data_IF_501334142537
#
_entry.id   IF_501334142537
#
_cell.length_a   1.000
_cell.length_b   1.000
_cell.length_c   1.000
_cell.angle_alpha   90.00
_cell.angle_beta   90.00
_cell.angle_gamma   90.00
#
_symmetry.space_group_name_H-M   'P 1'
#
loop_
_entity.id
_entity.type
_entity.pdbx_description
1 polymer ?
#
# COMPACT_ATOMS: atom_id res chain seq x y z
N UNK A 1 17.12 -53.48 -14.27
CA UNK A 1 16.35 -52.78 -14.05
C UNK A 1 16.78 -51.42 -12.82
N UNK A 2 17.59 -50.96 -13.98
CA UNK A 2 18.16 -49.36 -13.68
C UNK A 2 17.96 -48.49 -14.52
N UNK A 3 17.74 -48.76 -15.83
CA UNK A 3 17.42 -47.74 -16.95
C UNK A 3 16.23 -47.02 -16.68
N UNK A 4 14.92 -47.89 -16.32
CA UNK A 4 13.86 -47.56 -16.23
C UNK A 4 13.27 -46.54 -14.94
N UNK A 5 14.03 -46.92 -14.29
CA UNK A 5 14.30 -45.20 -12.94
C UNK A 5 14.89 -44.53 -13.04
N UNK A 6 16.00 -44.08 -14.48
CA UNK A 6 16.41 -42.14 -14.22
C UNK A 6 15.67 -41.63 -15.52
N UNK A 7 14.77 -42.63 -16.17
CA UNK A 7 13.58 -42.18 -17.03
C UNK A 7 12.50 -41.58 -16.65
N UNK A 8 11.94 -41.99 -15.45
CA UNK A 8 11.07 -41.45 -14.90
C UNK A 8 11.05 -40.39 -14.26
N UNK A 9 12.34 -40.15 -12.84
CA UNK A 9 13.31 -38.56 -12.70
C UNK A 9 13.66 -37.87 -13.68
N UNK A 10 13.56 -38.05 -14.42
CA UNK A 10 13.59 -36.92 -15.61
C UNK A 10 12.31 -36.48 -16.31
N UNK A 11 11.60 -37.08 -16.03
CA UNK A 11 10.19 -36.87 -17.01
C UNK A 11 9.45 -35.91 -15.91
N UNK A 12 9.56 -36.53 -14.77
CA UNK A 12 9.17 -35.63 -13.34
C UNK A 12 9.89 -34.30 -13.03
N UNK A 13 10.96 -34.03 -13.57
CA UNK A 13 11.18 -32.72 -13.15
C UNK A 13 10.96 -31.43 -14.27
N UNK A 14 11.09 -32.12 -15.44
CA UNK A 14 10.00 -31.77 -16.64
C UNK A 14 8.50 -30.87 -15.99
N UNK A 15 7.59 -31.94 -15.48
CA UNK A 15 6.28 -31.62 -15.20
C UNK A 15 6.11 -30.45 -14.07
N UNK A 16 7.08 -30.39 -13.59
CA UNK A 16 7.32 -29.49 -11.70
C UNK A 16 7.61 -27.77 -12.59
N UNK A 17 8.02 -27.51 -13.53
CA UNK A 17 8.56 -26.51 -13.82
C UNK A 17 8.03 -25.75 -14.58
N UNK A 18 6.40 -26.50 -15.12
CA UNK A 18 5.72 -26.12 -15.97
C UNK A 18 4.27 -24.91 -15.88
N UNK A 19 4.62 -25.15 -14.11
CA UNK A 19 3.75 -23.85 -13.75
C UNK A 19 4.98 -22.60 -13.74
N UNK A 20 4.69 -22.02 -15.32
CA UNK A 20 5.49 -20.83 -15.43
C UNK A 20 3.76 -20.03 -14.80
N UNK A 21 4.38 -19.38 -14.22
CA UNK A 21 3.87 -18.02 -13.58
C UNK A 21 2.65 -17.62 -14.77
N UNK A 22 1.23 -17.66 -14.32
CA UNK A 22 0.86 -16.74 -14.93
C UNK A 22 1.21 -14.75 -14.27
N UNK A 23 2.85 -15.31 -14.81
CA UNK A 23 3.09 -13.61 -14.60
C UNK A 23 2.24 -12.64 -15.56
N UNK A 24 0.82 -11.68 -15.44
CA UNK A 24 0.91 -10.60 -15.75
C UNK A 24 1.97 -9.93 -15.46
N UNK A 25 2.28 -9.83 -16.81
CA UNK A 25 3.88 -8.85 -16.25
C UNK A 25 2.79 -7.44 -16.34
N UNK A 26 3.32 -6.89 -15.16
CA UNK A 26 2.58 -5.80 -14.92
C UNK A 26 3.14 -4.56 -15.58
N UNK A 27 2.38 -3.51 -16.14
CA UNK A 27 2.93 -2.93 -17.17
C UNK A 27 4.01 -2.65 -17.30
N UNK A 28 4.85 -2.41 -15.92
CA UNK A 28 6.55 -2.11 -15.28
C UNK A 28 7.26 -3.57 -16.11
N UNK A 29 6.82 -4.34 -16.38
CA UNK A 29 7.69 -5.49 -17.06
C UNK A 29 7.82 -4.96 -18.70
N UNK A 30 7.49 -4.44 -19.23
CA UNK A 30 7.72 -3.85 -20.32
C UNK A 30 8.47 -2.72 -21.21
N UNK A 31 8.56 -2.17 -19.29
CA UNK A 31 9.73 -0.77 -19.91
C UNK A 31 11.04 -1.34 -20.25
N UNK A 32 11.61 -0.88 -20.58
CA UNK A 32 13.02 -0.94 -20.67
C UNK A 32 13.85 -0.04 -19.77
N UNK A 33 15.12 -0.46 -19.79
CA UNK A 33 16.01 -0.16 -19.10
C UNK A 33 16.25 1.53 -18.83
N UNK A 34 15.76 2.35 -19.86
CA UNK A 34 16.26 3.28 -20.24
C UNK A 34 14.85 4.38 -19.66
N UNK A 35 13.20 3.71 -19.85
CA UNK A 35 12.12 4.15 -19.52
C UNK A 35 12.32 4.06 -17.75
N UNK A 36 13.08 3.15 -17.14
CA UNK A 36 12.32 3.43 -15.85
C UNK A 36 13.73 4.40 -15.19
N UNK A 37 15.13 4.77 -15.52
CA UNK A 37 16.09 5.81 -15.38
C UNK A 37 14.94 7.05 -15.46
N UNK A 38 14.15 7.32 -17.04
CA UNK A 38 13.53 8.65 -17.08
C UNK A 38 12.35 8.47 -15.81
N UNK A 39 11.47 7.33 -15.83
CA UNK A 39 10.41 7.62 -14.86
C UNK A 39 10.84 7.74 -13.31
N UNK A 40 12.02 7.03 -12.64
CA UNK A 40 12.67 7.62 -11.86
C UNK A 40 13.21 8.72 -11.71
N UNK A 41 13.64 9.55 -12.62
CA UNK A 41 14.03 10.99 -12.63
C UNK A 41 12.97 12.00 -12.21
N UNK A 42 11.64 11.45 -13.30
CA UNK A 42 10.55 12.14 -12.77
C UNK A 42 9.80 11.96 -11.93
N UNK A 43 9.71 10.96 -11.42
CA UNK A 43 9.19 10.82 -9.54
C UNK A 43 10.12 11.27 -8.78
N UNK A 44 11.67 11.42 -8.65
CA UNK A 44 12.08 12.45 -7.76
C UNK A 44 12.07 13.67 -7.89
N UNK A 45 11.91 14.09 -9.08
CA UNK A 45 11.21 15.75 -9.60
C UNK A 45 10.58 15.85 -8.93
N UNK A 46 9.13 15.32 -9.20
CA UNK A 46 8.07 15.64 -8.86
C UNK A 46 7.93 15.33 -7.18
N UNK A 47 8.40 14.39 -6.69
CA UNK A 47 8.81 14.55 -5.08
C UNK A 47 8.54 15.78 -4.71
N UNK A 48 10.31 16.40 -4.77
CA UNK A 48 10.37 18.12 -4.30
C UNK A 48 9.20 19.21 -4.56
N UNK A 49 8.88 19.07 -5.80
CA UNK A 49 7.40 20.14 -6.00
C UNK A 49 5.90 19.21 -5.21
N UNK A 50 5.72 18.25 -4.74
CA UNK A 50 4.50 17.82 -4.08
C UNK A 50 4.59 17.23 -2.95
N UNK A 51 5.45 17.82 -1.86
CA UNK A 51 6.21 17.84 -0.82
C UNK A 51 5.11 18.02 0.26
N UNK A 52 3.95 19.36 0.05
CA UNK A 52 3.27 19.17 0.97
C UNK A 52 1.67 18.71 0.58
N UNK A 53 1.88 17.83 -0.29
CA UNK A 53 0.82 17.14 -0.29
C UNK A 53 0.74 15.43 -0.62
N UNK A 54 0.14 14.81 0.77
CA UNK A 54 0.52 13.73 1.18
C UNK A 54 0.27 12.13 -0.02
N UNK A 55 -1.15 13.02 -0.25
CA UNK A 55 -1.34 11.55 -1.26
C UNK A 55 -0.49 11.46 -3.01
N UNK A 56 -0.33 12.68 -3.21
CA UNK A 56 1.03 12.60 -4.17
C UNK A 56 2.26 11.89 -3.93
N UNK A 57 2.46 12.43 -2.64
CA UNK A 57 3.88 12.23 -1.96
C UNK A 57 3.72 10.31 -2.09
N UNK A 58 2.82 10.04 -1.68
CA UNK A 58 2.39 8.18 -1.62
C UNK A 58 2.44 8.13 -2.93
N UNK A 59 1.68 8.60 -4.21
CA UNK A 59 1.53 7.73 -5.36
C UNK A 59 2.95 8.03 -5.88
N UNK A 60 3.68 8.81 -5.88
CA UNK A 60 5.34 9.07 -6.38
C UNK A 60 5.92 8.23 -5.37
N UNK A 61 5.85 7.96 -4.07
CA UNK A 61 6.67 6.45 -3.52
C UNK A 61 6.70 5.34 -3.87
N UNK A 62 4.76 5.11 -3.90
CA UNK A 62 4.05 3.85 -4.87
C UNK A 62 4.94 3.40 -6.35
N UNK A 63 5.08 4.79 -6.70
CA UNK A 63 5.48 4.59 -8.22
C UNK A 63 7.06 3.92 -8.71
N UNK A 64 7.64 4.93 -7.77
CA UNK A 64 9.42 4.26 -7.11
C UNK A 64 8.75 2.69 -6.71
N UNK A 65 8.53 2.65 -6.09
CA UNK A 65 8.57 1.27 -5.57
C UNK A 65 8.19 -0.10 -6.44
N UNK A 66 7.28 0.24 -7.64
CA UNK A 66 6.73 -0.73 -8.49
C UNK A 66 7.87 -0.46 -9.14
N UNK A 67 8.59 0.47 -9.44
CA UNK A 67 9.75 0.13 -10.74
C UNK A 67 10.87 -0.50 -9.69
N UNK A 68 10.95 -1.20 -8.78
CA UNK A 68 12.13 -1.70 -7.89
C UNK A 68 12.77 -0.53 -7.21
N UNK A 69 12.64 0.59 -7.43
CA UNK A 69 13.90 2.06 -6.97
C UNK A 69 13.20 2.36 -5.77
N UNK A 70 14.59 2.55 -4.64
CA UNK A 70 14.32 3.45 -3.52
C UNK A 70 14.34 4.20 -3.77
N UNK A 71 13.64 5.71 -3.13
CA UNK A 71 13.38 6.93 -2.64
C UNK A 71 15.06 7.25 -2.33
N UNK A 72 16.16 8.14 -3.14
CA UNK A 72 17.26 9.01 -2.89
C UNK A 72 17.26 9.41 -1.31
N UNK A 73 16.21 10.14 -1.73
CA UNK A 73 16.21 11.31 -0.49
C UNK A 73 14.94 11.25 0.72
N UNK A 74 15.01 10.33 0.72
CA UNK A 74 14.31 9.54 2.04
C UNK A 74 13.74 10.67 3.17
N UNK A 75 14.63 11.76 3.91
CA UNK A 75 14.69 12.63 4.68
C UNK A 75 13.34 13.56 4.31
N UNK A 76 13.14 13.87 2.57
CA UNK A 76 12.50 14.71 2.27
C UNK A 76 10.94 13.77 2.01
N UNK A 77 11.22 13.06 1.74
CA UNK A 77 9.83 11.99 1.87
C UNK A 77 9.36 11.65 3.14
N UNK A 78 10.64 11.77 4.22
CA UNK A 78 9.40 11.64 5.60
C UNK A 78 9.36 13.41 6.63
N UNK A 79 9.71 13.62 5.56
CA UNK A 79 9.10 15.86 5.52
C UNK A 79 7.91 15.63 5.32
N UNK A 80 7.52 15.38 4.16
CA UNK A 80 6.02 15.22 3.88
C UNK A 80 5.19 13.72 4.59
N UNK A 81 5.76 13.02 5.16
CA UNK A 81 4.90 13.03 6.23
C UNK A 81 5.07 13.08 7.49
N UNK A 82 5.58 13.24 7.66
CA UNK A 82 5.36 14.21 9.17
C UNK A 82 4.57 15.62 9.13
N UNK A 83 2.98 15.27 8.68
CA UNK A 83 2.45 16.29 9.30
C UNK A 83 1.19 15.16 9.75
N UNK A 84 0.29 16.64 10.53
CA UNK A 84 -0.77 16.26 11.54
C UNK A 84 -1.61 14.95 10.85
N UNK A 85 -1.46 14.01 11.61
CA UNK A 85 -2.98 13.21 10.79
C UNK A 85 -4.18 13.86 11.24
N UNK A 86 -4.76 14.52 10.07
CA UNK A 86 -5.85 14.59 10.08
C UNK A 86 -6.87 14.25 9.48
N UNK A 87 -6.79 13.13 8.86
CA UNK A 87 -7.53 12.45 8.07
C UNK A 87 -7.11 10.96 8.08
N UNK A 88 -8.05 10.23 7.42
CA UNK A 88 -7.78 9.00 7.56
C UNK A 88 -7.34 8.16 6.15
N UNK A 89 -6.82 8.73 5.12
CA UNK A 89 -6.76 8.61 3.74
C UNK A 89 -5.27 8.98 4.10
N UNK A 90 -4.76 10.55 4.58
CA UNK A 90 -3.28 10.87 5.53
C UNK A 90 -2.99 10.01 6.72
N UNK A 91 -3.50 9.08 7.41
CA UNK A 91 -3.08 8.32 8.32
C UNK A 91 -3.04 7.12 7.59
N UNK A 92 -3.39 6.03 6.66
CA UNK A 92 -3.20 5.42 6.10
C UNK A 92 -1.96 5.66 4.86
N UNK A 93 -1.89 6.56 3.72
CA UNK A 93 -0.66 6.93 3.59
C UNK A 93 0.63 7.19 4.18
N UNK A 94 0.64 7.12 5.72
CA UNK A 94 1.48 7.90 6.55
C UNK A 94 1.94 6.31 7.04
N UNK A 95 0.98 6.02 7.55
CA UNK A 95 0.97 4.63 7.74
C UNK A 95 1.95 3.34 6.76
N UNK A 96 1.45 3.23 5.64
CA UNK A 96 2.04 2.14 4.79
C UNK A 96 3.26 3.25 4.00
N UNK A 97 3.58 4.38 3.77
CA UNK A 97 4.75 4.74 3.50
C UNK A 97 5.93 4.26 4.48
N UNK A 98 5.71 4.16 5.74
CA UNK A 98 6.58 4.04 6.68
C UNK A 98 7.21 2.51 6.62
N UNK A 99 5.79 1.61 6.26
CA UNK A 99 6.18 0.10 6.61
C UNK A 99 6.34 -0.60 5.48
N UNK A 100 6.26 -0.24 4.33
CA UNK A 100 6.18 -1.18 3.10
C UNK A 100 6.59 -0.19 2.08
N UNK A 101 7.32 1.10 2.45
CA UNK A 101 7.75 1.81 1.27
C UNK A 101 9.03 2.46 1.47
N UNK A 102 9.77 1.52 2.80
CA UNK A 102 10.94 1.46 2.80
C UNK A 102 12.02 2.58 3.91
N UNK A 103 10.70 3.41 4.24
CA UNK A 103 10.76 4.41 5.10
C UNK A 103 11.00 4.80 6.31
N UNK A 104 11.29 3.60 7.18
CA UNK A 104 11.61 3.16 8.53
C UNK A 104 12.51 4.25 9.36
N UNK A 105 13.22 5.02 8.87
CA UNK A 105 13.94 6.08 9.34
C UNK A 105 12.43 7.55 9.82
N UNK A 106 11.28 7.09 9.28
CA UNK A 106 10.29 8.01 9.64
C UNK A 106 9.84 7.53 10.76
N UNK A 107 9.07 8.49 11.92
CA UNK A 107 8.32 8.16 12.98
C UNK A 107 7.22 8.24 12.76
N UNK A 108 6.54 6.95 12.72
CA UNK A 108 4.89 6.58 13.03
C UNK A 108 4.73 7.66 13.78
N UNK A 109 3.79 8.51 14.04
CA UNK A 109 2.92 9.12 15.03
C UNK A 109 1.93 8.50 15.71
N UNK A 110 1.94 7.10 16.60
CA UNK A 110 1.10 5.87 17.04
C UNK A 110 0.30 6.57 17.84
N UNK A 111 0.71 7.81 18.29
CA UNK A 111 -0.57 8.24 19.55
C UNK A 111 -1.83 9.15 18.89
N UNK A 112 -1.05 9.86 17.61
CA UNK A 112 -1.98 10.26 17.35
C UNK A 112 -3.11 9.65 15.93
N UNK A 113 -2.38 8.71 15.98
CA UNK A 113 -3.01 7.30 14.80
C UNK A 113 -4.23 7.00 15.80
N UNK A 114 -4.00 6.49 16.78
CA UNK A 114 -5.17 6.01 17.50
C UNK A 114 -5.77 6.82 17.82
N UNK A 115 -5.51 8.05 18.37
CA UNK A 115 -6.50 9.36 18.42
C UNK A 115 -7.52 9.46 17.24
N UNK A 116 -6.98 9.44 15.95
CA UNK A 116 -7.63 9.61 15.10
C UNK A 116 -8.48 8.31 14.68
N UNK A 117 -8.20 6.81 14.87
CA UNK A 117 -8.56 5.80 14.75
C UNK A 117 -10.24 5.54 15.82
N UNK A 118 -10.14 6.03 16.84
CA UNK A 118 -10.73 6.29 18.15
C UNK A 118 -12.16 7.12 17.33
N UNK A 119 -11.86 8.17 16.96
CA UNK A 119 -12.56 9.20 16.53
C UNK A 119 -13.29 8.95 15.23
N UNK A 120 -13.31 8.35 14.43
CA UNK A 120 -13.82 7.69 13.18
C UNK A 120 -14.52 6.64 13.61
N UNK A 121 -14.50 5.60 14.39
CA UNK A 121 -14.82 4.65 14.50
C UNK A 121 -16.11 4.99 15.81
N UNK A 122 -16.22 5.96 16.47
CA UNK A 122 -17.18 6.10 17.12
C UNK A 122 -17.88 7.32 16.77
N UNK A 123 -17.73 7.53 15.20
CA UNK A 123 -18.67 8.41 14.36
C UNK A 123 -19.67 8.17 13.24
N UNK A 124 -19.79 8.49 12.23
CA UNK A 124 -20.37 7.82 11.26
C UNK A 124 -19.75 7.93 9.92
N UNK A 125 -18.38 7.37 9.79
CA UNK A 125 -17.76 7.85 8.61
C UNK A 125 -18.49 7.20 7.39
N UNK A 126 -17.78 8.08 6.11
CA UNK A 126 -18.28 7.41 4.83
C UNK A 126 -17.11 5.82 4.84
N UNK A 127 -17.93 5.42 3.78
CA UNK A 127 -17.45 4.02 3.49
C UNK A 127 -15.57 4.43 3.26
N UNK A 128 -15.04 5.41 1.99
CA UNK A 128 -13.85 5.64 1.84
C UNK A 128 -13.17 5.90 3.36
N UNK A 129 -13.70 6.62 4.32
CA UNK A 129 -12.90 6.71 6.08
C UNK A 129 -12.96 5.37 6.93
N UNK A 130 -14.12 5.30 6.82
CA UNK A 130 -13.82 3.81 7.08
C UNK A 130 -12.80 2.52 6.60
N UNK A 131 -12.47 2.39 5.27
CA UNK A 131 -11.80 1.66 4.26
C UNK A 131 -10.22 2.42 5.21
N UNK A 132 -9.93 3.33 4.88
CA UNK A 132 -8.38 4.33 4.87
C UNK A 132 -8.26 4.29 6.77
N UNK A 133 -9.19 4.33 7.48
CA UNK A 133 -9.01 4.17 8.86
C UNK A 133 -8.39 2.69 9.17
N UNK A 134 -9.23 1.36 8.60
CA UNK A 134 -8.84 0.15 8.88
C UNK A 134 -7.59 -0.49 7.93
N UNK A 135 -7.28 0.11 6.70
CA UNK A 135 -5.75 0.11 6.23
C UNK A 135 -4.53 0.37 7.02
N UNK A 136 -5.06 1.50 7.78
CA UNK A 136 -3.92 2.69 8.66
C UNK A 136 -3.88 1.72 9.85
N UNK A 137 -4.94 1.19 10.44
CA UNK A 137 -4.77 0.25 11.48
C UNK A 137 -3.71 -0.74 10.98
N UNK A 138 -3.66 -1.74 10.15
CA UNK A 138 -3.08 -2.95 9.28
C UNK A 138 -2.00 -2.55 9.13
N UNK A 139 -1.99 -1.44 8.70
CA UNK A 139 -0.03 -1.13 8.08
C UNK A 139 0.52 -0.86 9.44
N UNK A 140 -0.02 -0.04 10.34
CA UNK A 140 0.42 0.02 11.51
C UNK A 140 0.83 -0.97 12.58
N UNK A 141 -0.06 -2.53 12.25
CA UNK A 141 0.11 -3.27 13.22
C UNK A 141 -0.85 -2.83 15.01
N UNK A 142 -1.78 -2.53 14.50
CA UNK A 142 -2.56 -2.37 15.37
C UNK A 142 -3.96 -3.11 15.63
N UNK A 143 -4.54 -3.67 16.69
CA UNK A 143 -5.75 -4.29 16.94
C UNK A 143 -6.71 -3.18 16.74
N UNK A 144 -7.85 -3.63 16.11
CA UNK A 144 -9.17 -2.48 16.25
C UNK A 144 -10.61 -3.53 16.15
N UNK A 145 -11.43 -2.88 17.15
CA UNK A 145 -12.80 -3.59 17.32
C UNK A 145 -13.56 -4.18 16.13
N UNK A 146 -13.39 -5.34 15.59
CA UNK A 146 -13.50 -5.89 14.82
C UNK A 146 -15.47 -5.82 14.58
N UNK A 147 -16.20 -5.98 15.57
CA UNK A 147 -17.66 -5.90 15.96
C UNK A 147 -17.87 -4.56 15.79
N UNK A 148 -17.14 -3.38 15.80
CA UNK A 148 -17.33 -2.05 15.91
C UNK A 148 -17.00 -1.53 14.37
N UNK A 149 -15.97 -2.27 13.59
CA UNK A 149 -16.14 -2.07 12.20
C UNK A 149 -17.37 -2.50 11.31
N UNK A 150 -17.80 -3.79 11.91
CA UNK A 150 -18.55 -4.68 11.14
C UNK A 150 -19.97 -3.65 11.11
N UNK A 151 -20.40 -3.48 12.17
CA UNK A 151 -21.17 -2.53 12.38
C UNK A 151 -21.49 -1.20 11.54
N UNK A 152 -20.28 -0.34 11.47
CA UNK A 152 -20.49 0.56 10.78
C UNK A 152 -20.48 -0.19 8.89
N UNK A 153 -19.74 -0.77 8.51
CA UNK A 153 -20.12 -1.33 7.17
C UNK A 153 -21.84 -1.54 6.83
N UNK A 154 -22.22 -2.74 7.94
CA UNK A 154 -23.70 -2.88 7.76
C UNK A 154 -24.63 -1.60 8.00
N UNK A 155 -24.29 -0.33 8.95
CA UNK A 155 -24.65 0.76 8.70
C UNK A 155 -24.79 1.60 7.06
N UNK A 156 -23.75 1.51 6.53
CA UNK A 156 -22.75 2.02 5.29
C UNK A 156 -23.90 1.56 4.48
N UNK A 157 -23.83 0.10 4.28
CA UNK A 157 -24.62 -1.01 3.09
C UNK A 157 -26.43 -0.53 3.31
N UNK A 158 -26.55 -0.27 4.56
CA UNK A 158 -28.30 -0.28 4.69
C UNK A 158 -28.38 1.50 4.16
N UNK A 159 -27.60 2.23 4.43
CA UNK A 159 -27.72 3.90 3.79
C UNK A 159 -27.80 3.91 2.18
N UNK A 160 -26.81 2.82 1.40
CA UNK A 160 -26.96 2.82 0.21
C UNK A 160 -28.14 1.69 -0.97
N UNK A 161 -28.44 1.19 0.36
CA UNK A 161 -29.69 0.57 -0.21
C UNK A 161 -30.98 1.04 -0.04
N UNK A 162 -31.04 2.11 0.25
CA UNK A 162 -32.30 3.09 0.76
C UNK A 162 -33.04 3.42 -0.31
N UNK A 163 -34.02 3.78 -1.00
CA UNK A 163 -34.09 4.03 -2.25
C UNK A 163 -34.47 5.71 -2.48
N UNK A 164 -33.64 6.88 -2.88
CA UNK A 164 -33.55 8.19 -2.82
C UNK A 164 -35.11 8.60 -2.93
N UNK A 165 -35.24 8.87 -1.87
CA UNK A 165 -36.80 9.58 -1.85
C UNK A 165 -36.66 11.14 -2.45
#
# INVERSE_FOLDING_TARGET
>A
MVAFTVLISFFLCTATCAAANDAQTLLIGHLSSDDKIWLKHFFEQNLVENLKVPSKTYHIMLGLNALNESITEKKIACSSLSVPLISADVAFYHAYGITRLGLLDCKLAVTELKALVKSKLAGNPSIDDLFYTVMATKEANFEVDTSAVTGLVNKIKAQDSSPTT
#
